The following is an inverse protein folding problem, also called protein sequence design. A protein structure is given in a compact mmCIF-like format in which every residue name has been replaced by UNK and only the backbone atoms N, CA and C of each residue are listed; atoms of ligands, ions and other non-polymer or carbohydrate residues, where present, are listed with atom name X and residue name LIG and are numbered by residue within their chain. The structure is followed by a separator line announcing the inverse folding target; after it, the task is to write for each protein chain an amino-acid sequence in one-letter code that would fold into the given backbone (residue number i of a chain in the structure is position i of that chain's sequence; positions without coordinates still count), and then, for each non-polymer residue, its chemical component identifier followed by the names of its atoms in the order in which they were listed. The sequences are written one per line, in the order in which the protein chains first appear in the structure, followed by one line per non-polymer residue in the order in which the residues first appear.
data_IF_367097687092
#
_entry.id   IF_367097687092
#
_cell.length_a   1.000
_cell.length_b   1.000
_cell.length_c   1.000
_cell.angle_alpha   90.00
_cell.angle_beta   90.00
_cell.angle_gamma   90.00
#
_symmetry.space_group_name_H-M   'P 1'
#
loop_
_entity.id
_entity.type
_entity.pdbx_description
1 polymer ?
#
# COMPACT_ATOMS: atom_id res chain seq x y z
N UNK A 1 -5.87 -17.47 4.91
CA UNK A 1 -5.95 -15.74 4.03
C UNK A 1 -7.27 -14.80 4.90
N UNK A 2 -6.52 -13.87 5.32
CA UNK A 2 -7.23 -12.89 5.87
C UNK A 2 -7.27 -11.55 4.77
N UNK A 3 -8.25 -10.69 4.90
CA UNK A 3 -8.74 -9.54 4.05
C UNK A 3 -8.71 -8.30 4.47
N UNK A 4 -7.71 -7.35 4.38
CA UNK A 4 -7.71 -5.98 4.98
C UNK A 4 -8.48 -5.00 3.71
N UNK A 5 -9.48 -4.35 4.34
CA UNK A 5 -10.54 -3.62 3.71
C UNK A 5 -9.75 -2.22 3.42
N UNK A 6 -9.58 -1.61 2.85
CA UNK A 6 -8.63 -0.60 2.58
C UNK A 6 -9.94 0.38 1.52
N UNK A 7 -9.85 1.62 1.92
CA UNK A 7 -11.01 3.06 1.29
C UNK A 7 -10.22 3.72 0.84
N UNK A 8 -10.21 3.67 -0.66
CA UNK A 8 -9.27 5.72 -1.16
C UNK A 8 -10.48 6.48 -0.62
N UNK A 9 -9.58 7.64 -1.22
CA UNK A 9 -10.93 8.74 -1.26
C UNK A 9 -10.07 9.72 -1.89
N UNK A 10 -8.94 9.78 -2.76
CA UNK A 10 -8.63 10.39 -3.96
C UNK A 10 -8.13 9.33 -5.29
N UNK A 11 -8.44 9.47 -6.51
CA UNK A 11 -8.34 8.89 -7.40
C UNK A 11 -6.33 7.90 -7.57
N UNK A 12 -5.77 8.74 -6.96
CA UNK A 12 -4.29 8.53 -6.68
C UNK A 12 -4.22 8.50 -5.20
N UNK A 13 -3.78 7.40 -4.24
CA UNK A 13 -3.46 7.68 -3.20
C UNK A 13 -2.53 6.75 -2.31
N UNK A 14 -1.45 6.81 -1.65
CA UNK A 14 -0.84 5.59 -1.02
C UNK A 14 -1.27 5.55 0.71
N UNK A 15 -1.81 4.94 0.69
CA UNK A 15 -2.54 4.54 2.18
C UNK A 15 -1.46 3.19 2.63
N UNK A 16 -1.18 3.95 3.73
CA UNK A 16 -0.49 3.15 5.04
C UNK A 16 -1.30 1.43 5.36
N UNK A 17 -0.50 0.84 5.34
CA UNK A 17 -1.33 -0.51 5.77
C UNK A 17 -0.56 -1.53 7.19
N UNK A 18 0.38 -0.66 7.17
CA UNK A 18 1.34 -1.27 8.16
C UNK A 18 0.56 -1.99 9.33
N UNK A 19 -0.02 -0.88 10.27
CA UNK A 19 -0.56 -1.36 11.29
C UNK A 19 -1.94 -2.60 11.18
N UNK A 20 -2.40 -2.30 10.07
CA UNK A 20 -3.74 -3.34 10.09
C UNK A 20 -3.19 -4.76 9.32
N UNK A 21 -1.63 -4.84 8.66
CA UNK A 21 -0.58 -6.11 8.46
C UNK A 21 -0.24 -6.15 9.72
N UNK A 22 0.53 -5.58 10.86
CA UNK A 22 0.70 -6.07 12.10
C UNK A 22 -0.18 -6.42 13.14
N UNK A 23 -1.50 -5.68 13.02
CA UNK A 23 -2.94 -6.49 13.68
C UNK A 23 -3.00 -7.47 13.37
N UNK A 24 -2.68 -7.89 12.00
CA UNK A 24 -3.75 -9.52 11.38
C UNK A 24 -1.72 -10.68 11.68
N UNK A 25 -1.29 -9.82 11.60
CA UNK A 25 -0.27 -11.12 11.86
C UNK A 25 -0.50 -11.45 13.56
N UNK A 26 -0.21 -10.51 14.50
CA UNK A 26 -0.51 -10.62 15.95
C UNK A 26 -1.26 -11.41 15.98
N UNK A 27 -2.90 -11.09 15.76
CA UNK A 27 -3.85 -11.92 15.72
C UNK A 27 -3.82 -13.47 15.66
N UNK A 28 -2.98 -13.67 14.39
CA UNK A 28 -2.69 -14.81 13.86
C UNK A 28 -1.97 -16.01 14.21
N UNK A 29 -0.99 -15.44 15.89
CA UNK A 29 -0.33 -16.03 16.86
C UNK A 29 1.07 -17.06 15.83
N UNK A 30 0.92 -16.40 14.71
CA UNK A 30 2.26 -16.59 13.96
C UNK A 30 3.84 -15.86 14.64
N UNK A 31 4.85 -16.94 14.66
CA UNK A 31 6.07 -16.28 15.48
C UNK A 31 7.03 -15.86 14.28
N UNK A 32 7.12 -16.66 13.28
CA UNK A 32 8.49 -16.92 12.65
C UNK A 32 8.12 -17.09 11.24
N UNK A 33 8.11 -16.43 9.91
CA UNK A 33 7.31 -17.23 8.87
C UNK A 33 7.45 -15.72 7.39
N UNK A 34 7.26 -16.05 6.38
CA UNK A 34 6.91 -15.40 5.61
C UNK A 34 5.29 -14.45 5.54
N UNK A 35 5.30 -13.46 5.40
CA UNK A 35 4.13 -12.39 5.21
C UNK A 35 4.15 -12.45 3.51
N UNK A 36 2.67 -12.77 2.77
CA UNK A 36 2.54 -12.39 1.54
C UNK A 36 1.30 -11.53 1.80
N UNK A 37 1.73 -10.08 1.29
CA UNK A 37 0.37 -9.18 0.57
C UNK A 37 0.24 -8.72 -0.40
N UNK A 38 -1.11 -9.44 -0.95
CA UNK A 38 -1.23 -9.02 -2.06
C UNK A 38 -2.74 -8.83 -2.66
N UNK A 39 -2.53 -7.29 -3.58
CA UNK A 39 -3.42 -6.86 -4.26
C UNK A 39 -4.67 -7.95 -5.55
N UNK A 40 -5.69 -7.80 -5.22
CA UNK A 40 -6.18 -8.17 -6.09
C UNK A 40 -7.20 -7.54 -7.01
N UNK A 41 -6.54 -6.42 -7.66
CA UNK A 41 -6.76 -5.37 -8.36
C UNK A 41 -5.46 -5.39 -9.43
N UNK A 42 -6.28 -4.89 -10.67
CA UNK A 42 -5.57 -4.35 -11.61
C UNK A 42 -4.92 -2.94 -11.67
N UNK A 43 -5.80 -2.42 -10.92
CA UNK A 43 -5.43 -0.68 -10.80
C UNK A 43 -4.68 -0.27 -9.47
N UNK A 44 -4.61 -1.01 -8.81
CA UNK A 44 -3.79 -1.14 -7.46
C UNK A 44 -2.43 -1.94 -7.44
N UNK A 45 -1.42 -1.63 -6.50
CA UNK A 45 -0.17 -2.47 -6.17
C UNK A 45 -0.25 -2.24 -4.66
N UNK A 46 0.82 -3.29 -3.95
CA UNK A 46 1.64 -2.86 -2.96
C UNK A 46 2.98 -2.97 -3.09
N UNK A 47 4.05 -2.35 -2.20
CA UNK A 47 5.00 -1.73 -2.31
C UNK A 47 4.95 -0.78 -0.49
N UNK A 48 6.64 -1.24 -0.29
CA UNK A 48 7.45 -0.65 0.92
C UNK A 48 8.31 -0.29 0.30
N UNK A 49 8.48 1.02 1.21
CA UNK A 49 8.93 2.71 1.01
C UNK A 49 8.69 3.06 2.47
N UNK A 50 9.70 4.52 2.33
CA UNK A 50 9.44 5.34 3.81
C UNK A 50 8.32 5.39 3.87
N UNK A 51 8.10 6.10 5.24
CA UNK A 51 6.64 6.42 5.83
C UNK A 51 7.21 7.49 7.07
N UNK A 52 8.27 8.32 7.34
CA UNK A 52 8.42 9.36 7.76
C UNK A 52 8.15 10.34 7.45
N UNK A 53 8.53 11.10 6.42
CA UNK A 53 8.36 12.27 5.67
C UNK A 53 6.95 12.05 4.69
N UNK A 54 6.16 12.83 5.17
CA UNK A 54 4.83 12.49 4.27
C UNK A 54 5.17 13.26 2.63
N UNK A 55 6.06 13.68 2.53
CA UNK A 55 6.60 14.48 1.11
C UNK A 55 6.69 13.55 -0.08
N UNK A 56 7.37 12.63 0.58
CA UNK A 56 7.47 11.23 -0.11
C UNK A 56 6.69 10.75 -1.24
N UNK A 57 5.17 10.62 -0.27
CA UNK A 57 4.13 9.92 -0.90
C UNK A 57 3.76 10.53 -1.93
N UNK A 58 3.96 12.31 -2.03
CA UNK A 58 3.55 13.16 -2.78
C UNK A 58 4.27 13.04 -4.26
N UNK A 59 6.12 13.04 -4.34
CA UNK A 59 6.75 12.80 -4.76
C UNK A 59 6.47 11.71 -5.80
N UNK A 60 6.36 10.25 -5.18
CA UNK A 60 6.25 9.02 -5.91
C UNK A 60 5.10 9.58 -7.06
N UNK A 61 4.23 9.84 -6.36
CA UNK A 61 2.71 10.25 -6.87
C UNK A 61 2.81 11.01 -8.24
N UNK A 62 3.41 12.19 -8.24
CA UNK A 62 4.51 13.03 -9.31
C UNK A 62 4.94 12.15 -9.83
N UNK A 63 6.07 11.92 -9.65
CA UNK A 63 6.97 11.17 -10.50
C UNK A 63 6.05 10.10 -11.24
N UNK A 64 4.96 9.22 -10.80
CA UNK A 64 3.97 7.58 -11.39
C UNK A 64 3.50 8.52 -12.36
N UNK A 65 2.89 10.08 -11.92
CA UNK A 65 2.03 10.53 -13.19
C UNK A 65 3.16 11.11 -14.37
N UNK A 66 4.06 12.14 -14.26
CA UNK A 66 5.31 12.16 -14.86
C UNK A 66 5.57 11.18 -16.06
N UNK A 67 5.53 9.81 -15.28
CA UNK A 67 6.01 8.50 -16.66
C UNK A 67 4.97 8.16 -17.54
N UNK A 68 3.53 7.83 -16.82
CA UNK A 68 2.42 7.66 -17.69
C UNK A 68 1.37 8.95 -16.79
N UNK A 69 1.27 9.58 -18.14
CA UNK A 69 0.20 11.03 -17.97
C UNK A 69 -1.08 10.08 -18.53
N UNK A 70 -2.10 10.58 -17.62
CA UNK A 70 -3.62 10.43 -17.83
C UNK A 70 -4.28 10.78 -18.95
N UNK A 71 -3.57 11.58 -20.28
CA UNK A 71 -3.63 11.46 -21.48
C UNK A 71 -3.14 10.63 -22.47
N UNK A 72 -2.62 9.80 -21.81
CA UNK A 72 -1.97 8.67 -23.01
C UNK A 72 -2.94 8.21 -24.01
#
# INVERSE_FOLDING_TARGET
MRTIKVKTQAREELVDITARVREELVSSGVKDGICYVYVPHTTAAVTINENADPSVKEDILMALRKIVPDSL
#
